data_IF_147257297297
#
_entry.id   IF_147257297297
#
_cell.length_a   1.000
_cell.length_b   1.000
_cell.length_c   1.000
_cell.angle_alpha   90.00
_cell.angle_beta   90.00
_cell.angle_gamma   90.00
#
_symmetry.space_group_name_H-M   'P 1'
#
loop_
_entity.id
_entity.type
_entity.pdbx_description
1 polymer ?
#
# COMPACT_ATOMS: atom_id res chain seq x y z
N UNK A 1 34.69 -10.38 18.51
CA UNK A 1 33.72 -9.01 18.13
C UNK A 1 34.42 -8.71 17.04
N UNK A 2 34.54 -8.64 15.75
CA UNK A 2 35.18 -8.41 14.61
C UNK A 2 34.04 -7.19 14.61
N UNK A 3 34.36 -5.94 14.15
CA UNK A 3 33.80 -4.89 13.40
C UNK A 3 33.41 -4.87 11.97
N UNK A 4 32.49 -4.86 11.94
CA UNK A 4 31.93 -5.02 10.39
C UNK A 4 32.35 -3.58 9.72
N UNK A 5 33.26 -3.13 9.15
CA UNK A 5 33.97 -2.26 8.36
C UNK A 5 32.72 -1.90 7.35
N UNK A 6 32.26 -0.19 7.65
CA UNK A 6 31.73 0.72 7.26
C UNK A 6 31.92 0.87 5.85
N UNK A 7 32.62 -0.07 5.36
CA UNK A 7 32.16 -0.05 3.81
C UNK A 7 31.64 -1.43 3.33
N UNK A 8 31.14 -1.98 4.32
CA UNK A 8 30.75 -3.36 3.77
C UNK A 8 29.06 -3.16 3.95
N UNK A 9 28.99 -2.35 4.64
CA UNK A 9 27.49 -1.94 4.92
C UNK A 9 27.07 -1.23 4.48
N UNK A 10 27.85 -0.15 3.53
CA UNK A 10 28.02 1.12 2.24
C UNK A 10 27.55 0.08 1.16
N UNK A 11 28.36 -0.70 0.83
CA UNK A 11 28.45 -1.76 -0.53
C UNK A 11 26.82 -2.73 -0.45
N UNK A 12 26.38 -3.04 1.01
CA UNK A 12 25.65 -3.77 0.75
C UNK A 12 24.19 -2.80 0.94
N UNK A 13 23.77 -1.69 0.92
CA UNK A 13 22.75 -1.00 1.06
C UNK A 13 22.50 0.27 -0.44
N UNK A 14 24.38 -0.06 -1.00
CA UNK A 14 24.44 0.47 -2.15
C UNK A 14 23.54 -0.84 -3.22
N UNK A 15 23.79 -1.99 -2.94
CA UNK A 15 23.50 -2.92 -3.76
C UNK A 15 21.56 -3.02 -3.38
N UNK A 16 20.85 -2.81 -2.41
CA UNK A 16 19.61 -3.06 -1.89
C UNK A 16 18.92 -2.23 -2.45
N UNK A 17 19.61 -0.96 -2.41
CA UNK A 17 19.30 0.15 -3.52
C UNK A 17 18.95 0.32 -4.58
N UNK A 18 20.38 -0.29 -5.28
CA UNK A 18 20.19 -0.78 -6.87
C UNK A 18 19.22 -1.58 -7.60
N UNK A 19 18.90 -2.71 -6.40
CA UNK A 19 17.84 -3.19 -6.62
C UNK A 19 16.66 -3.35 -6.22
N UNK A 20 16.35 -2.75 -4.88
CA UNK A 20 14.80 -2.05 -4.78
C UNK A 20 14.17 -0.97 -5.93
N UNK A 21 15.41 0.12 -6.57
CA UNK A 21 14.43 1.32 -7.40
C UNK A 21 13.40 0.30 -8.82
N UNK A 22 13.88 -0.99 -8.60
CA UNK A 22 12.99 -1.76 -9.65
C UNK A 22 12.14 -2.89 -9.17
N UNK A 23 12.02 -2.99 -8.20
CA UNK A 23 11.39 -3.45 -7.38
C UNK A 23 9.16 -3.73 -7.72
N UNK A 24 9.26 -2.73 -8.02
CA UNK A 24 7.89 -2.89 -9.15
C UNK A 24 7.83 -2.32 -10.28
N UNK A 25 7.34 -2.98 -11.53
CA UNK A 25 7.80 -2.76 -12.80
C UNK A 25 6.42 -2.30 -13.86
N UNK A 26 5.41 -2.74 -12.29
CA UNK A 26 3.93 -1.67 -12.28
C UNK A 26 3.86 -0.36 -11.93
N UNK A 27 4.12 0.00 -13.17
CA UNK A 27 3.78 1.86 -13.46
C UNK A 27 2.89 2.59 -12.60
N UNK A 28 1.46 1.20 -12.27
CA UNK A 28 0.49 1.81 -12.07
C UNK A 28 0.12 1.85 -10.42
N UNK A 29 0.77 0.84 -9.90
CA UNK A 29 0.96 -0.07 -8.08
C UNK A 29 2.00 1.92 -7.87
N UNK A 30 3.08 2.28 -8.79
CA UNK A 30 3.81 3.12 -8.05
C UNK A 30 3.51 4.25 -8.35
N UNK A 31 2.62 4.24 -9.12
CA UNK A 31 1.50 5.66 -9.29
C UNK A 31 0.03 5.81 -8.33
N UNK A 32 -0.13 4.84 -8.02
CA UNK A 32 -1.16 4.52 -6.58
C UNK A 32 -0.93 4.97 -5.47
N UNK A 33 0.99 4.34 -5.14
CA UNK A 33 1.67 4.98 -4.41
C UNK A 33 1.39 5.96 -3.67
N UNK A 34 2.09 6.82 -4.92
CA UNK A 34 2.59 8.59 -5.08
C UNK A 34 1.06 9.00 -4.78
N UNK A 35 0.07 8.81 -5.30
CA UNK A 35 -1.56 8.57 -5.20
C UNK A 35 -2.10 8.61 -3.60
N UNK A 36 -1.75 8.02 -3.02
CA UNK A 36 -1.52 7.37 -1.97
C UNK A 36 -0.71 8.56 -0.61
N UNK A 37 0.42 8.51 -0.77
CA UNK A 37 1.57 9.31 -0.43
C UNK A 37 1.42 10.74 0.13
N UNK A 38 1.22 10.75 -1.68
CA UNK A 38 0.83 12.43 -1.63
C UNK A 38 -0.82 13.21 -1.54
N UNK A 39 -1.19 12.18 -1.41
CA UNK A 39 -2.76 12.01 -1.12
C UNK A 39 -3.32 12.97 -1.99
N UNK A 40 -3.16 12.61 -3.68
CA UNK A 40 -3.03 13.18 -4.79
C UNK A 40 -4.56 13.07 -5.04
N UNK A 41 -5.19 11.70 -4.37
CA UNK A 41 -6.21 11.06 -5.27
C UNK A 41 -7.61 11.79 -4.30
N UNK A 42 -8.51 12.85 -4.45
CA UNK A 42 -9.19 12.52 -3.49
C UNK A 42 -10.44 11.73 -2.91
N UNK A 43 -10.67 11.53 -1.77
CA UNK A 43 -11.47 10.54 -1.39
C UNK A 43 -12.99 11.06 -1.13
N UNK A 44 -14.20 9.94 -1.54
CA UNK A 44 -15.48 10.81 -1.89
C UNK A 44 -15.86 11.06 -0.77
N UNK A 45 -15.22 11.23 0.36
CA UNK A 45 -16.08 12.14 1.76
C UNK A 45 -15.15 13.22 1.68
N UNK A 46 -14.05 13.62 1.01
CA UNK A 46 -13.41 14.67 0.80
C UNK A 46 -14.36 15.34 -0.23
N UNK A 47 -14.45 15.28 -0.86
CA UNK A 47 -15.33 15.60 -2.50
C UNK A 47 -16.16 16.47 -1.96
N UNK A 48 -17.23 15.54 -1.35
CA UNK A 48 -18.52 15.72 -0.68
C UNK A 48 -18.56 16.59 0.31
N UNK A 49 -17.28 17.31 0.38
CA UNK A 49 -17.28 18.76 1.34
C UNK A 49 -16.99 19.74 0.73
N UNK A 50 -16.30 19.35 -0.36
CA UNK A 50 -16.30 20.85 -1.39
C UNK A 50 -16.87 21.13 -2.29
N UNK A 51 -17.97 19.85 -2.78
CA UNK A 51 -18.62 20.06 -3.65
C UNK A 51 -20.29 18.81 -2.95
N UNK A 52 -21.05 20.38 -2.75
CA UNK A 52 -22.39 19.76 -1.80
C UNK A 52 -23.48 18.78 -3.02
N UNK A 53 -23.45 18.58 -3.79
CA UNK A 53 -23.73 17.66 -4.90
C UNK A 53 -23.14 16.08 -5.33
N UNK A 54 -22.28 16.21 -4.63
CA UNK A 54 -21.59 14.84 -4.32
C UNK A 54 -21.63 13.81 -3.44
N UNK A 55 -21.98 12.60 -3.63
CA UNK A 55 -21.75 11.46 -2.72
C UNK A 55 -20.64 11.31 -1.62
N UNK A 56 -20.71 11.38 -0.37
CA UNK A 56 -19.45 10.73 0.24
C UNK A 56 -19.62 9.55 0.26
N UNK A 57 -20.46 8.65 0.03
CA UNK A 57 -20.50 6.86 -0.15
C UNK A 57 -19.28 6.55 -1.29
N UNK A 58 -18.73 5.44 -0.76
CA UNK A 58 -17.66 4.77 -1.93
C UNK A 58 -18.35 3.84 -2.55
N UNK A 59 -18.35 4.53 -4.23
CA UNK A 59 -18.72 3.73 -5.21
C UNK A 59 -18.26 2.33 -5.28
N UNK A 60 -17.95 1.83 -4.40
CA UNK A 60 -17.88 -0.20 -4.73
C UNK A 60 -18.94 -0.79 -3.90
N UNK A 61 -19.04 -0.05 -2.74
CA UNK A 61 -19.88 -0.89 -1.28
C UNK A 61 -20.97 -0.26 -1.05
N UNK A 62 -20.93 1.09 -1.54
CA UNK A 62 -22.25 2.12 -1.25
C UNK A 62 -22.56 2.29 0.09
N UNK A 63 -21.70 1.78 1.23
CA UNK A 63 -22.36 1.64 2.13
C UNK A 63 -21.94 2.94 3.33
N UNK A 64 -20.80 3.09 3.54
CA UNK A 64 -20.12 3.76 4.45
C UNK A 64 -19.44 5.20 3.38
N UNK A 65 -19.41 6.23 4.15
CA UNK A 65 -18.39 7.55 3.69
C UNK A 65 -16.87 6.94 3.04
N UNK A 66 -16.38 7.40 1.57
CA UNK A 66 -15.17 6.74 1.22
C UNK A 66 -14.24 7.61 1.89
N UNK A 67 -13.57 7.33 3.05
CA UNK A 67 -12.00 7.37 3.15
C UNK A 67 -11.26 6.49 2.55
N UNK A 68 -9.72 7.07 2.58
CA UNK A 68 -8.63 6.55 2.04
C UNK A 68 -8.71 5.33 2.52
N UNK A 69 -9.01 4.93 4.06
CA UNK A 69 -8.57 3.72 5.05
C UNK A 69 -9.64 2.79 4.71
N UNK A 70 -11.00 3.59 4.53
CA UNK A 70 -12.11 2.09 4.23
C UNK A 70 -11.99 2.02 2.26
N UNK A 71 -11.84 2.86 1.64
CA UNK A 71 -11.69 2.33 0.20
C UNK A 71 -10.59 1.22 0.22
N UNK A 72 -9.19 1.63 0.40
CA UNK A 72 -7.80 0.66 0.33
C UNK A 72 -7.87 -0.41 1.13
N UNK A 73 -8.46 -0.44 2.68
CA UNK A 73 -8.30 -1.90 3.48
C UNK A 73 -9.91 -2.05 4.12
N UNK A 74 -10.47 -1.17 4.81
CA UNK A 74 -11.54 -2.00 5.60
C UNK A 74 -12.78 -2.29 4.48
N UNK A 75 -12.62 -1.69 3.48
CA UNK A 75 -13.94 -2.25 2.54
C UNK A 75 -13.82 -3.73 2.26
N UNK A 76 -14.99 -4.55 1.78
CA UNK A 76 -15.06 -5.68 1.85
C UNK A 76 -14.40 -6.38 0.63
N UNK A 77 -14.71 -5.36 -0.60
CA UNK A 77 -14.02 -5.38 -1.83
C UNK A 77 -12.34 -5.22 -1.93
N UNK A 78 -12.08 -4.48 -1.09
CA UNK A 78 -10.64 -4.44 -0.67
C UNK A 78 -9.84 -5.78 -0.01
N UNK A 79 -10.55 -5.79 0.88
CA UNK A 79 -10.17 -6.71 2.07
C UNK A 79 -9.78 -8.27 1.08
N UNK A 80 -11.31 -8.26 -0.15
CA UNK A 80 -10.92 -9.79 -0.53
C UNK A 80 -9.84 -9.81 -1.61
N UNK A 81 -9.39 -8.66 -1.88
CA UNK A 81 -8.14 -8.48 -3.04
C UNK A 81 -6.88 -8.88 -1.99
N UNK A 82 -6.99 -8.04 -0.69
CA UNK A 82 -6.02 -8.22 -0.04
C UNK A 82 -5.47 -9.50 0.54
N UNK A 83 -6.76 -10.19 1.04
CA UNK A 83 -6.93 -11.88 1.59
C UNK A 83 -6.04 -12.79 0.67
N UNK A 84 -6.51 -12.14 -1.15
CA UNK A 84 -5.81 -13.31 -2.26
C UNK A 84 -4.21 -13.35 -1.87
N UNK A 85 -3.90 -11.94 -1.99
CA UNK A 85 -2.49 -11.53 -1.75
C UNK A 85 -1.75 -12.26 -0.48
N UNK A 86 -2.61 -12.19 0.56
CA UNK A 86 -1.60 -12.26 1.36
C UNK A 86 -1.60 -13.71 1.41
N UNK A 87 -2.59 -14.55 1.64
CA UNK A 87 -2.79 -16.26 1.12
C UNK A 87 -1.80 -16.72 0.11
N UNK A 88 -1.43 -15.64 -1.36
CA UNK A 88 -0.51 -16.02 -2.17
C UNK A 88 0.85 -15.85 -1.74
N UNK A 89 1.31 -14.84 -0.96
CA UNK A 89 2.30 -14.26 -0.15
C UNK A 89 2.81 -15.28 0.44
N UNK A 90 2.32 -15.94 1.78
CA UNK A 90 2.43 -17.03 2.44
C UNK A 90 2.82 -18.32 2.10
N UNK A 91 2.21 -18.64 0.74
CA UNK A 91 2.64 -19.70 0.07
C UNK A 91 3.52 -19.47 -0.27
N UNK A 92 4.22 -18.26 -1.12
CA UNK A 92 5.44 -18.38 -1.97
C UNK A 92 6.52 -18.20 -0.97
N UNK A 93 6.27 -17.82 0.42
CA UNK A 93 7.26 -17.24 1.14
C UNK A 93 7.56 -18.09 2.17
N UNK A 94 6.59 -19.31 2.49
CA UNK A 94 6.60 -20.22 3.53
C UNK A 94 6.82 -19.93 5.06
N UNK A 95 5.84 -18.63 5.05
CA UNK A 95 6.15 -17.89 6.34
C UNK A 95 4.70 -17.03 6.65
N UNK A 96 4.70 -17.08 7.87
CA UNK A 96 3.46 -16.19 8.27
C UNK A 96 3.69 -15.17 8.73
N UNK A 97 2.79 -14.13 7.41
CA UNK A 97 2.82 -12.54 7.61
C UNK A 97 1.42 -11.78 8.38
N UNK A 98 1.93 -10.93 8.86
CA UNK A 98 0.67 -10.08 9.91
C UNK A 98 -0.12 -9.84 8.31
N UNK A 99 -1.34 -10.05 8.79
CA UNK A 99 -1.86 -9.27 8.05
C UNK A 99 -2.82 -7.73 8.29
N UNK A 100 -1.67 -6.89 8.33
CA UNK A 100 -1.87 -5.56 8.97
C UNK A 100 -1.92 -4.64 7.63
N UNK A 101 -2.76 -3.34 7.75
CA UNK A 101 -2.80 -2.81 6.82
C UNK A 101 -1.00 -1.84 6.27
N UNK A 102 -0.43 -1.59 7.33
CA UNK A 102 0.74 -1.18 7.56
C UNK A 102 1.65 -1.54 6.37
N UNK A 103 1.95 -3.27 6.47
CA UNK A 103 2.42 -3.78 5.76
C UNK A 103 2.05 -4.17 4.17
N UNK A 104 0.68 -4.21 3.98
CA UNK A 104 -0.02 -4.22 3.10
C UNK A 104 -0.08 -2.72 1.86
N UNK A 105 -0.50 -1.59 2.67
CA UNK A 105 -0.76 -0.71 2.07
C UNK A 105 0.82 0.07 1.90
N UNK A 106 1.50 0.42 3.21
CA UNK A 106 2.61 1.31 3.50
C UNK A 106 3.66 0.88 3.19
N UNK A 107 3.98 -1.08 3.18
CA UNK A 107 5.40 -1.56 3.03
C UNK A 107 6.09 -1.19 4.43
N UNK A 108 5.85 -1.06 5.40
CA UNK A 108 6.20 -0.83 6.62
C UNK A 108 5.86 -2.11 8.00
#
# INVERSE_FOLDING_TARGET
>A
MQAMTEQGIYGKWQKLWSQNYKMTMSTAYKENLYKMFYRWHLPPSRIARMFKDKSDKYWKCHQIPGSYYHMWWTCSEAKKYWTKIHTWLEKMTKQHIDFKSELFLLGI
#
